data_IF_464129686035
#
_entry.id   IF_464129686035
#
_cell.length_a   1.000
_cell.length_b   1.000
_cell.length_c   1.000
_cell.angle_alpha   90.00
_cell.angle_beta   90.00
_cell.angle_gamma   90.00
#
_symmetry.space_group_name_H-M   'P 1'
#
loop_
_entity.id
_entity.type
_entity.pdbx_description
1 polymer ?
#
# COMPACT_ATOMS: atom_id res chain seq x y z
N UNK A 1 28.72 10.62 -18.46
CA UNK A 1 27.84 9.84 -18.16
C UNK A 1 26.31 9.81 -18.75
N UNK A 2 25.32 9.03 -19.62
CA UNK A 2 23.83 9.29 -20.01
C UNK A 2 23.02 8.90 -19.09
N UNK A 3 22.85 9.42 -17.86
CA UNK A 3 21.22 8.74 -17.69
C UNK A 3 20.39 9.15 -17.92
N UNK A 4 18.92 9.03 -18.16
CA UNK A 4 17.98 9.29 -18.64
C UNK A 4 16.94 9.39 -17.26
N UNK A 5 16.19 10.43 -17.11
CA UNK A 5 15.46 10.71 -15.88
C UNK A 5 14.33 10.87 -16.37
N UNK A 6 13.26 9.85 -16.07
CA UNK A 6 11.19 10.22 -15.89
C UNK A 6 10.76 10.32 -14.65
N UNK A 7 9.49 11.16 -14.75
CA UNK A 7 8.58 11.18 -13.42
C UNK A 7 7.56 9.57 -13.60
N UNK A 8 7.47 8.98 -12.71
CA UNK A 8 6.28 7.84 -12.49
C UNK A 8 5.51 8.48 -11.36
N UNK A 9 4.55 8.83 -11.27
CA UNK A 9 3.51 9.62 -10.17
C UNK A 9 4.47 10.56 -8.94
N UNK A 10 5.08 9.86 -7.95
CA UNK A 10 5.97 10.46 -7.00
C UNK A 10 7.37 9.97 -7.28
N UNK A 11 7.62 9.21 -8.24
CA UNK A 11 9.11 8.40 -8.23
C UNK A 11 9.72 8.98 -9.19
N UNK A 12 10.87 9.37 -9.09
CA UNK A 12 12.09 9.62 -10.42
C UNK A 12 12.50 7.92 -10.77
N UNK A 13 12.34 7.74 -12.23
CA UNK A 13 12.54 6.44 -12.88
C UNK A 13 13.97 6.67 -13.52
N UNK A 14 15.49 6.54 -12.88
CA UNK A 14 16.05 6.76 -13.65
C UNK A 14 16.74 5.56 -14.43
N UNK A 15 17.27 5.54 -15.67
CA UNK A 15 17.53 4.41 -16.99
C UNK A 15 18.93 4.86 -16.70
N UNK A 16 20.01 3.53 -16.47
CA UNK A 16 21.26 4.03 -16.89
C UNK A 16 21.86 3.00 -18.18
N UNK A 17 23.05 3.46 -18.66
CA UNK A 17 23.06 2.19 -19.85
C UNK A 17 24.05 1.26 -18.66
N UNK A 18 22.73 0.03 -19.78
CA UNK A 18 22.98 -1.38 -19.37
C UNK A 18 21.64 -1.70 -18.50
N UNK A 19 20.62 -1.74 -18.99
CA UNK A 19 19.72 -2.49 -18.52
C UNK A 19 19.21 -2.31 -17.30
N UNK A 20 19.66 -1.56 -16.14
CA UNK A 20 19.23 -1.43 -15.05
C UNK A 20 18.31 -0.05 -14.61
N UNK A 21 17.48 -0.18 -14.22
CA UNK A 21 16.89 0.61 -13.47
C UNK A 21 16.57 1.11 -12.15
N UNK A 22 16.43 2.33 -12.08
CA UNK A 22 16.39 2.31 -9.77
C UNK A 22 15.28 3.48 -10.06
N UNK A 23 14.13 3.56 -9.06
CA UNK A 23 13.35 4.37 -8.44
C UNK A 23 14.11 5.16 -7.89
N UNK A 24 13.93 6.34 -7.43
CA UNK A 24 14.28 7.10 -6.42
C UNK A 24 12.96 7.87 -5.51
N UNK A 25 12.73 7.91 -4.30
CA UNK A 25 11.22 9.00 -4.05
C UNK A 25 11.77 9.76 -2.38
N UNK A 26 11.51 10.87 -2.48
CA UNK A 26 11.79 11.62 -1.29
C UNK A 26 10.87 11.21 -0.28
N UNK A 27 11.51 11.00 0.93
CA UNK A 27 11.00 10.81 2.11
C UNK A 27 11.13 12.11 3.45
N UNK A 28 10.42 12.16 4.23
CA UNK A 28 10.10 13.18 5.48
C UNK A 28 11.62 13.54 5.71
N UNK A 29 11.96 14.92 6.08
CA UNK A 29 13.35 15.37 7.02
C UNK A 29 14.37 15.36 5.59
N UNK A 30 14.29 15.72 4.42
CA UNK A 30 15.09 15.74 3.31
C UNK A 30 16.24 14.84 3.28
N UNK A 31 15.83 13.35 3.27
CA UNK A 31 16.16 12.14 3.11
C UNK A 31 15.45 11.63 1.36
N UNK A 32 16.68 11.12 0.56
CA UNK A 32 15.94 10.33 -0.07
C UNK A 32 16.03 8.83 -0.32
N UNK A 33 15.17 7.47 -0.68
CA UNK A 33 15.50 6.20 -0.92
C UNK A 33 14.98 6.16 -2.45
N UNK A 34 15.86 5.02 -2.65
CA UNK A 34 16.00 4.86 -4.06
C UNK A 34 16.01 2.81 -3.89
N UNK A 35 16.27 2.37 -4.99
CA UNK A 35 16.26 0.72 -5.01
C UNK A 35 16.05 0.84 -7.12
N UNK A 36 16.16 -0.78 -6.79
CA UNK A 36 16.34 -1.47 -8.49
C UNK A 36 14.55 -1.48 -9.01
N UNK A 37 14.75 -1.13 -9.86
CA UNK A 37 13.30 -1.80 -11.03
C UNK A 37 13.51 -2.35 -11.99
N UNK A 38 12.14 -3.01 -12.47
CA UNK A 38 11.97 -4.04 -13.16
C UNK A 38 11.22 -3.84 -14.66
N UNK A 39 11.58 -4.27 -15.33
CA UNK A 39 10.62 -4.13 -16.61
C UNK A 39 9.75 -5.96 -16.82
N UNK A 40 8.76 -6.02 -16.30
CA UNK A 40 8.42 -7.25 -16.82
C UNK A 40 6.38 -6.72 -18.10
N UNK A 41 7.47 -6.94 -19.18
CA UNK A 41 6.62 -7.12 -20.65
C UNK A 41 5.92 -5.24 -20.12
N UNK A 42 4.48 -5.10 -20.03
CA UNK A 42 3.93 -4.14 -20.06
C UNK A 42 3.64 -3.52 -18.34
N UNK A 43 4.12 -4.00 -17.64
CA UNK A 43 4.37 -3.65 -16.20
C UNK A 43 5.79 -3.32 -15.65
N UNK A 44 5.88 -1.97 -15.44
CA UNK A 44 7.21 -1.53 -14.31
C UNK A 44 6.88 -2.00 -12.82
N UNK A 45 8.22 -3.27 -12.25
CA UNK A 45 7.85 -3.42 -11.18
C UNK A 45 8.47 -2.62 -10.35
N UNK A 46 8.56 -2.11 -9.21
CA UNK A 46 9.13 -1.06 -8.38
C UNK A 46 10.15 -2.07 -7.32
N UNK A 47 11.12 -2.10 -7.33
CA UNK A 47 11.15 -3.24 -6.03
C UNK A 47 11.84 -2.82 -4.95
N UNK A 48 12.39 -3.59 -3.92
CA UNK A 48 12.83 -2.85 -2.69
C UNK A 48 13.47 -1.67 -2.42
N UNK A 49 13.26 -1.03 -1.73
CA UNK A 49 14.40 -0.20 -1.26
C UNK A 49 16.00 -0.91 -0.77
N UNK A 50 16.70 -0.50 -2.02
CA UNK A 50 18.41 -0.45 -1.71
C UNK A 50 19.11 0.33 -0.81
N UNK A 51 18.95 1.83 -0.80
CA UNK A 51 19.28 2.63 0.00
C UNK A 51 18.41 3.88 0.01
N UNK A 52 19.07 4.71 1.72
CA UNK A 52 18.03 6.04 2.03
C UNK A 52 19.47 6.64 2.24
N UNK A 53 19.88 7.70 1.74
CA UNK A 53 20.78 8.86 1.83
C UNK A 53 20.18 10.48 1.93
N UNK A 54 21.27 11.44 2.41
CA UNK A 54 20.68 12.63 2.53
C UNK A 54 20.42 13.15 1.14
N UNK A 55 19.13 13.79 0.81
CA UNK A 55 18.42 14.16 -0.18
C UNK A 55 18.01 15.71 -0.56
N UNK A 56 17.34 15.85 -1.64
CA UNK A 56 16.26 17.15 -1.55
C UNK A 56 15.67 17.55 -0.73
N UNK A 57 14.92 18.22 -0.10
CA UNK A 57 13.88 18.83 0.63
C UNK A 57 12.73 18.86 -0.21
N UNK A 58 11.18 18.40 0.25
CA UNK A 58 9.97 17.70 -0.69
C UNK A 58 9.96 18.74 -1.73
N UNK A 59 10.28 20.33 -1.57
CA UNK A 59 9.46 21.17 -2.32
C UNK A 59 10.23 21.09 -3.48
N UNK A 60 11.84 21.17 -3.28
CA UNK A 60 12.98 21.21 -3.80
C UNK A 60 12.78 19.69 -5.22
N UNK A 61 12.40 18.45 -4.52
CA UNK A 61 12.46 17.39 -4.73
C UNK A 61 10.78 17.00 -6.02
N UNK A 62 10.02 17.81 -5.18
CA UNK A 62 8.88 18.23 -5.97
C UNK A 62 9.14 18.67 -7.53
N UNK A 63 9.63 20.20 -7.53
CA UNK A 63 9.83 20.79 -8.29
C UNK A 63 10.78 20.18 -9.52
N UNK A 64 11.91 19.26 -9.47
CA UNK A 64 13.30 18.56 -10.29
C UNK A 64 11.71 17.45 -11.02
N UNK A 65 11.04 17.00 -9.89
CA UNK A 65 10.22 16.22 -10.09
C UNK A 65 9.23 16.17 -11.36
N UNK A 66 8.64 17.36 -11.13
CA UNK A 66 8.19 17.93 -12.44
C UNK A 66 8.43 18.87 -13.56
N UNK A 67 10.00 18.69 -13.64
CA UNK A 67 10.68 18.70 -14.94
C UNK A 67 10.86 18.20 -15.30
N UNK A 68 10.82 16.75 -15.26
CA UNK A 68 11.46 15.41 -15.93
C UNK A 68 10.10 15.17 -16.89
N UNK A 69 10.50 14.54 -18.44
CA UNK A 69 9.88 13.32 -19.04
C UNK A 69 8.96 13.07 -18.09
N UNK A 70 6.96 12.25 -18.52
CA UNK A 70 6.76 11.15 -18.17
C UNK A 70 7.88 9.96 -18.38
N UNK A 71 7.23 8.79 -17.42
CA UNK A 71 7.53 7.40 -17.92
C UNK A 71 6.12 6.90 -18.77
N UNK A 72 6.72 6.73 -19.79
CA UNK A 72 6.19 5.80 -20.99
C UNK A 72 6.36 4.71 -21.15
N UNK A 73 7.44 3.84 -21.03
CA UNK A 73 7.78 2.70 -21.45
C UNK A 73 6.68 0.86 -20.96
N UNK A 74 6.21 1.56 -20.20
CA UNK A 74 5.34 0.32 -19.78
C UNK A 74 3.65 1.47 -19.40
N UNK A 75 2.64 0.27 -20.00
CA UNK A 75 1.29 0.72 -19.35
C UNK A 75 0.99 0.70 -18.10
N UNK A 76 1.44 -0.16 -17.53
CA UNK A 76 1.18 -0.55 -15.67
C UNK A 76 2.54 -0.28 -14.93
N UNK A 77 2.23 -0.36 -13.82
CA UNK A 77 3.32 -0.27 -12.51
C UNK A 77 2.87 -0.70 -11.27
N UNK A 78 3.58 -1.68 -10.31
CA UNK A 78 3.43 -2.37 -8.93
C UNK A 78 4.85 -2.29 -8.19
N UNK A 79 3.89 -2.56 -7.05
CA UNK A 79 5.45 -2.83 -6.42
C UNK A 79 5.72 -4.54 -6.07
N UNK A 80 6.85 -4.62 -5.99
CA UNK A 80 7.28 -6.18 -5.78
C UNK A 80 6.69 -6.77 -4.74
N UNK A 81 6.44 -5.89 -3.37
CA UNK A 81 6.45 -6.02 -2.30
C UNK A 81 4.60 -6.64 -1.97
N UNK A 82 4.20 -6.40 -3.81
CA UNK A 82 2.69 -6.42 -3.34
C UNK A 82 2.24 -7.53 -4.64
N UNK A 83 3.56 -8.11 -4.77
CA UNK A 83 3.83 -9.76 -5.66
C UNK A 83 4.10 -10.59 -4.46
N UNK A 84 3.56 -12.25 -5.49
CA UNK A 84 4.10 -13.52 -4.56
C UNK A 84 4.37 -14.12 -5.73
N UNK A 85 5.44 -14.58 -5.79
CA UNK A 85 6.18 -15.94 -6.58
C UNK A 85 5.03 -17.18 -6.67
N UNK A 86 4.53 -17.17 -7.83
CA UNK A 86 3.86 -18.67 -8.05
C UNK A 86 4.99 -20.23 -7.43
N UNK A 87 4.24 -20.78 -6.45
CA UNK A 87 4.88 -21.80 -6.44
C UNK A 87 5.78 -21.69 -4.94
N UNK A 88 6.01 -20.88 -4.13
CA UNK A 88 7.11 -20.79 -3.35
C UNK A 88 7.04 -19.19 -2.46
N UNK A 89 7.33 -19.20 -1.00
CA UNK A 89 7.20 -18.11 -0.34
C UNK A 89 8.19 -17.49 -0.10
N UNK A 90 9.14 -17.52 -1.57
CA UNK A 90 10.02 -16.68 -1.75
C UNK A 90 9.91 -14.99 -2.40
N UNK A 91 10.49 -14.31 -1.95
CA UNK A 91 10.30 -12.87 -2.46
C UNK A 91 10.43 -12.95 -3.64
N UNK A 92 9.62 -12.25 -4.63
CA UNK A 92 9.53 -12.07 -5.50
C UNK A 92 10.84 -11.23 -6.55
N UNK A 93 10.95 -10.45 -5.64
CA UNK A 93 12.31 -9.08 -5.82
C UNK A 93 13.60 -9.80 -5.87
N UNK A 94 13.95 -11.00 -5.06
CA UNK A 94 14.81 -12.17 -5.27
C UNK A 94 15.12 -13.03 -6.55
N UNK A 95 14.00 -13.65 -6.83
CA UNK A 95 13.83 -13.84 -8.41
C UNK A 95 14.13 -13.46 -9.51
N UNK A 96 13.51 -11.97 -9.05
CA UNK A 96 13.46 -10.92 -10.63
C UNK A 96 15.10 -10.38 -10.44
N UNK A 97 15.96 -10.44 -9.42
CA UNK A 97 17.09 -10.31 -9.51
C UNK A 97 17.73 -11.46 -10.51
N UNK A 98 17.30 -12.42 -10.42
CA UNK A 98 18.05 -14.00 -10.46
C UNK A 98 17.77 -13.44 -11.92
N UNK A 99 16.52 -14.13 -12.42
CA UNK A 99 15.93 -14.02 -13.86
C UNK A 99 16.30 -12.70 -14.85
N UNK A 100 16.82 -11.60 -14.12
CA UNK A 100 17.60 -10.46 -15.28
C UNK A 100 19.04 -10.94 -15.29
N UNK A 101 19.73 -11.41 -14.12
CA UNK A 101 21.15 -12.23 -14.66
C UNK A 101 21.57 -12.92 -15.25
N UNK A 102 20.17 -13.72 -16.18
CA UNK A 102 20.08 -14.70 -17.40
C UNK A 102 19.87 -14.19 -18.13
N UNK A 103 19.19 -13.07 -18.43
CA UNK A 103 18.57 -12.92 -19.63
C UNK A 103 17.27 -13.43 -20.50
N UNK A 104 16.90 -14.35 -19.56
CA UNK A 104 15.79 -15.41 -19.90
C UNK A 104 14.24 -14.53 -19.30
N UNK A 105 13.97 -13.82 -19.38
CA UNK A 105 12.75 -13.29 -19.60
C UNK A 105 12.05 -13.44 -20.97
N UNK A 106 12.12 -15.42 -20.89
CA UNK A 106 11.01 -15.44 -22.24
C UNK A 106 9.83 -15.46 -22.04
N UNK A 107 9.62 -13.61 -23.01
CA UNK A 107 8.34 -13.15 -23.08
C UNK A 107 6.91 -14.34 -23.77
N UNK A 108 7.00 -15.48 -23.15
CA UNK A 108 6.30 -16.27 -23.72
C UNK A 108 4.65 -16.02 -23.61
N UNK A 109 3.55 -16.03 -24.25
CA UNK A 109 2.66 -15.83 -24.14
C UNK A 109 2.06 -16.79 -23.06
N UNK A 110 1.29 -16.33 -22.01
CA UNK A 110 0.86 -17.35 -21.31
C UNK A 110 -0.25 -18.47 -22.09
N UNK A 111 -0.24 -19.09 -22.10
CA UNK A 111 -1.21 -20.19 -23.49
C UNK A 111 -1.96 -21.47 -22.19
N UNK A 112 -2.76 -20.16 -22.03
CA UNK A 112 -4.45 -20.94 -20.87
C UNK A 112 -5.22 -21.92 -21.90
N UNK A 113 -4.29 -22.90 -22.44
CA UNK A 113 -4.79 -23.80 -23.22
C UNK A 113 -5.90 -24.70 -22.87
N UNK A 114 -5.61 -25.09 -21.31
CA UNK A 114 -6.35 -25.97 -20.57
C UNK A 114 -7.27 -25.31 -19.67
N UNK A 115 -8.54 -25.74 -19.92
CA UNK A 115 -9.82 -25.58 -18.95
C UNK A 115 -9.27 -26.40 -17.45
N UNK A 116 -10.05 -25.76 -16.54
CA UNK A 116 -9.62 -26.39 -15.24
C UNK A 116 -9.89 -25.87 -13.69
N UNK A 117 -9.22 -26.49 -12.90
CA UNK A 117 -10.12 -25.92 -11.44
C UNK A 117 -8.37 -26.04 -11.18
N UNK A 118 -7.82 -25.15 -10.17
CA UNK A 118 -6.47 -25.01 -9.77
C UNK A 118 -6.75 -24.55 -7.98
N UNK A 119 -5.45 -24.42 -7.05
CA UNK A 119 -5.33 -23.90 -6.10
C UNK A 119 -4.17 -23.07 -5.82
N UNK A 120 -4.50 -21.63 -6.14
CA UNK A 120 -3.38 -20.52 -5.60
C UNK A 120 -3.44 -20.13 -4.11
N UNK A 121 -2.99 -20.85 -3.35
CA UNK A 121 -2.86 -20.31 -1.89
C UNK A 121 -4.26 -20.86 -0.98
N UNK A 122 -4.64 -19.82 -0.83
CA UNK A 122 -6.40 -19.97 -0.77
C UNK A 122 -7.39 -19.83 -1.51
N UNK A 123 -6.85 -19.22 -2.58
CA UNK A 123 -8.12 -18.96 -3.65
C UNK A 123 -8.09 -20.35 -4.70
N UNK A 124 -9.51 -20.69 -4.73
CA UNK A 124 -9.46 -21.38 -5.93
C UNK A 124 -10.04 -20.62 -7.18
N UNK A 125 -8.87 -21.53 -8.38
CA UNK A 125 -8.84 -20.88 -9.31
C UNK A 125 -9.39 -21.18 -10.77
N UNK A 126 -10.52 -21.22 -11.59
CA UNK A 126 -11.10 -21.54 -12.25
C UNK A 126 -11.18 -21.07 -13.73
N UNK A 127 -10.73 -21.63 -14.57
CA UNK A 127 -10.48 -21.43 -15.98
C UNK A 127 -11.24 -21.85 -17.22
N UNK A 128 -12.34 -21.31 -17.08
CA UNK A 128 -13.63 -21.23 -18.24
C UNK A 128 -13.01 -22.03 -19.69
N UNK A 129 -14.17 -22.64 -20.59
CA UNK A 129 -13.11 -22.75 -22.16
C UNK A 129 -13.39 -21.37 -22.63
N UNK A 130 -13.76 -20.03 -22.27
CA UNK A 130 -13.61 -19.04 -22.94
C UNK A 130 -12.82 -18.31 -22.34
N UNK A 131 -11.29 -19.11 -22.20
CA UNK A 131 -10.27 -18.43 -21.49
C UNK A 131 -10.63 -17.41 -20.21
N UNK A 132 -11.69 -17.08 -19.59
CA UNK A 132 -12.16 -16.47 -18.94
C UNK A 132 -11.36 -16.91 -17.50
N UNK A 133 -10.77 -16.63 -16.76
CA UNK A 133 -9.88 -16.63 -15.50
C UNK A 133 -11.04 -16.20 -14.43
N UNK A 134 -11.25 -16.83 -13.23
CA UNK A 134 -12.20 -16.36 -11.75
C UNK A 134 -11.27 -17.09 -10.98
N UNK A 135 -12.34 -16.36 -9.46
CA UNK A 135 -11.43 -17.01 -8.42
C UNK A 135 -12.59 -17.12 -7.60
N UNK A 136 -12.30 -17.92 -6.15
CA UNK A 136 -12.92 -18.14 -5.39
C UNK A 136 -12.17 -18.48 -3.97
N UNK A 137 -12.86 -17.90 -2.66
CA UNK A 137 -12.33 -18.02 -1.50
C UNK A 137 -13.52 -17.70 -0.41
N UNK A 138 -13.18 -18.35 0.55
CA UNK A 138 -14.20 -18.11 1.86
C UNK A 138 -13.75 -16.56 2.14
N UNK A 139 -14.95 -15.51 2.39
CA UNK A 139 -14.89 -14.45 3.12
C UNK A 139 -15.32 -14.30 4.75
N UNK A 140 -15.32 -13.52 5.32
CA UNK A 140 -15.23 -13.51 6.87
C UNK A 140 -16.48 -13.79 7.27
N UNK A 141 -17.70 -13.97 6.37
CA UNK A 141 -18.83 -14.40 7.26
C UNK A 141 -19.30 -16.01 6.87
N UNK A 142 -18.14 -16.52 6.38
CA UNK A 142 -17.71 -18.13 6.10
C UNK A 142 -18.74 -17.96 4.67
N UNK A 143 -19.37 -17.15 4.11
CA UNK A 143 -19.58 -17.18 2.27
C UNK A 143 -18.80 -17.48 1.56
N UNK A 144 -19.04 -18.04 0.43
CA UNK A 144 -18.20 -18.55 -0.81
C UNK A 144 -18.20 -16.81 -1.25
N UNK A 145 -16.68 -16.09 -1.69
CA UNK A 145 -16.99 -15.22 -2.24
C UNK A 145 -16.20 -15.41 -3.50
N UNK A 146 -16.35 -14.54 -4.49
CA UNK A 146 -15.74 -14.80 -5.95
C UNK A 146 -15.59 -13.34 -6.81
N UNK A 147 -15.16 -12.99 -7.65
CA UNK A 147 -14.94 -12.38 -8.83
C UNK A 147 -13.99 -12.89 -9.85
N UNK A 148 -13.78 -12.19 -10.83
CA UNK A 148 -13.10 -12.46 -12.17
C UNK A 148 -11.13 -11.82 -11.89
N UNK A 149 -10.62 -12.86 -12.39
CA UNK A 149 -8.90 -12.63 -12.39
C UNK A 149 -9.04 -11.47 -14.21
N UNK A 150 -7.23 -11.33 -13.97
CA UNK A 150 -6.82 -10.85 -15.36
C UNK A 150 -5.10 -10.92 -15.53
N UNK A 151 -4.71 -11.60 -16.60
CA UNK A 151 -3.47 -11.94 -16.31
C UNK A 151 -3.09 -10.93 -17.60
N UNK A 152 -1.84 -10.31 -16.76
CA UNK A 152 -1.02 -8.77 -17.93
C UNK A 152 0.30 -9.69 -17.30
N UNK A 153 1.17 -9.74 -18.74
CA UNK A 153 2.85 -9.65 -18.74
C UNK A 153 3.11 -11.10 -18.18
N UNK A 154 2.14 -11.75 -17.66
CA UNK A 154 2.71 -12.97 -17.09
C UNK A 154 2.72 -13.40 -15.32
N UNK A 155 1.64 -11.96 -15.03
CA UNK A 155 1.26 -12.20 -13.71
C UNK A 155 -0.38 -12.40 -13.72
N UNK A 156 -0.61 -12.69 -12.82
CA UNK A 156 -2.19 -13.36 -12.51
C UNK A 156 -3.04 -12.17 -11.62
N UNK A 157 -3.55 -11.50 -11.68
CA UNK A 157 -4.12 -10.27 -10.93
C UNK A 157 -5.39 -10.53 -10.02
N UNK A 158 -5.81 -11.00 -8.94
CA UNK A 158 -6.93 -11.30 -8.66
C UNK A 158 -7.72 -10.20 -8.17
N UNK A 159 -8.83 -9.77 -9.05
CA UNK A 159 -9.69 -8.57 -9.16
C UNK A 159 -10.01 -8.60 -7.85
N UNK A 160 -11.14 -7.67 -8.20
CA UNK A 160 -12.28 -7.38 -6.78
C UNK A 160 -13.05 -8.18 -6.59
N UNK A 161 -13.82 -8.61 -5.68
CA UNK A 161 -14.98 -9.18 -5.13
C UNK A 161 -16.68 -9.19 -5.83
N UNK A 162 -16.72 -9.60 -6.75
CA UNK A 162 -18.06 -9.21 -7.35
C UNK A 162 -18.97 -9.95 -7.15
N UNK A 163 -18.72 -11.62 -6.67
CA UNK A 163 -20.06 -12.58 -5.91
C UNK A 163 -19.73 -12.65 -4.80
N UNK A 164 -21.38 -12.58 -4.46
CA UNK A 164 -21.33 -13.48 -3.09
C UNK A 164 -22.11 -14.60 -3.22
N UNK A 165 -21.81 -16.20 -3.13
CA UNK A 165 -22.48 -16.92 -3.35
C UNK A 165 -23.25 -17.57 -1.87
N UNK A 166 -24.44 -17.40 -1.70
CA UNK A 166 -25.31 -17.68 -0.63
C UNK A 166 -25.08 -18.94 0.08
N UNK A 167 -24.74 -20.03 -0.37
CA UNK A 167 -24.47 -21.44 -0.56
C UNK A 167 -23.44 -21.33 0.49
N UNK A 168 -23.79 -21.19 1.82
CA UNK A 168 -22.99 -21.35 3.12
C UNK A 168 -22.14 -22.75 3.35
N UNK A 169 -20.90 -23.04 2.38
CA UNK A 169 -20.37 -24.55 2.35
C UNK A 169 -19.54 -23.86 3.77
N UNK A 170 -19.11 -24.90 4.45
CA UNK A 170 -18.53 -25.00 5.81
C UNK A 170 -17.05 -24.62 5.75
N UNK A 171 -16.22 -23.70 6.14
CA UNK A 171 -15.20 -23.45 6.12
C UNK A 171 -13.91 -24.73 5.57
N UNK A 172 -14.08 -25.71 6.34
CA UNK A 172 -13.37 -26.58 6.57
C UNK A 172 -13.46 -27.59 4.98
N UNK A 173 -14.91 -27.97 4.72
CA UNK A 173 -14.96 -28.37 3.71
C UNK A 173 -13.94 -27.69 2.57
N UNK A 174 -14.96 -26.50 1.74
CA UNK A 174 -14.08 -25.86 1.05
C UNK A 174 -11.98 -26.08 1.42
N UNK A 175 -11.68 -25.38 2.09
CA UNK A 175 -10.50 -25.80 2.59
C UNK A 175 -9.55 -27.48 2.62
N UNK A 176 -10.48 -28.35 2.36
CA UNK A 176 -10.28 -29.45 2.37
C UNK A 176 -10.59 -29.66 0.77
N UNK A 177 -10.84 -29.49 0.02
CA UNK A 177 -11.63 -29.68 -1.43
C UNK A 177 -10.17 -28.78 -1.98
N UNK A 178 -9.93 -27.81 -1.55
CA UNK A 178 -9.15 -26.73 -2.12
C UNK A 178 -7.16 -27.82 -2.46
N UNK A 179 -7.57 -28.26 -1.27
CA UNK A 179 -5.92 -28.96 -1.16
C UNK A 179 -5.75 -30.48 -1.91
N UNK A 180 -6.69 -30.78 -2.58
CA UNK A 180 -7.14 -31.64 -3.63
C UNK A 180 -6.77 -31.32 -4.92
N UNK A 181 -7.14 -29.80 -5.17
CA UNK A 181 -6.85 -29.23 -6.46
C UNK A 181 -5.27 -28.91 -7.25
N UNK A 182 -5.33 -29.40 -8.28
CA UNK A 182 -3.83 -29.21 -8.79
C UNK A 182 -2.92 -27.86 -8.14
N UNK A 183 -1.90 -27.47 -7.80
CA UNK A 183 -1.47 -26.46 -8.01
C UNK A 183 -1.40 -25.73 -9.50
N UNK A 184 -1.76 -24.07 -9.03
CA UNK A 184 -1.65 -22.83 -10.26
C UNK A 184 0.07 -23.18 -10.82
N UNK A 185 0.16 -23.35 -11.90
CA UNK A 185 1.37 -23.29 -12.34
C UNK A 185 1.39 -21.89 -13.86
N UNK A 186 0.33 -21.67 -14.17
CA UNK A 186 0.77 -20.81 -15.59
C UNK A 186 1.15 -19.48 -15.67
N UNK A 187 1.05 -18.78 -14.03
CA UNK A 187 1.85 -18.11 -13.89
C UNK A 187 2.91 -17.76 -12.97
N UNK A 188 4.26 -17.39 -13.46
CA UNK A 188 5.02 -17.09 -12.56
C UNK A 188 5.33 -16.25 -11.27
N UNK A 189 4.03 -15.45 -11.80
CA UNK A 189 3.78 -14.58 -10.20
C UNK A 189 2.23 -14.05 -10.30
N UNK A 190 1.82 -13.74 -9.04
CA UNK A 190 0.44 -13.14 -8.42
C UNK A 190 0.31 -12.26 -7.75
N UNK A 191 -0.77 -11.40 -7.78
CA UNK A 191 -1.23 -9.81 -6.77
C UNK A 191 -2.57 -9.97 -7.13
N UNK A 192 -2.38 -8.57 -6.20
CA UNK A 192 -4.34 -7.95 -6.34
C UNK A 192 -4.00 -6.77 -7.39
N UNK A 193 -5.23 -7.31 -8.08
CA UNK A 193 -5.76 -6.04 -8.78
C UNK A 193 -5.61 -4.50 -8.37
N UNK A 194 -5.90 -4.12 -7.38
CA UNK A 194 -5.37 -2.98 -6.39
C UNK A 194 -4.28 -2.51 -6.71
N UNK A 195 -3.05 -2.81 -6.48
CA UNK A 195 -1.71 -3.16 -6.44
C UNK A 195 -1.28 -2.93 -7.63
N UNK A 196 -2.13 -3.16 -9.09
CA UNK A 196 -1.31 -2.88 -9.88
C UNK A 196 -2.13 -1.13 -10.76
N UNK A 197 -1.37 -0.23 -11.21
CA UNK A 197 -1.29 1.08 -11.10
C UNK A 197 -1.35 1.38 -12.81
N UNK A 198 -2.32 2.27 -13.73
CA UNK A 198 -1.83 2.66 -14.62
C UNK A 198 -1.04 3.96 -14.56
N UNK A 199 0.16 3.47 -15.43
CA UNK A 199 0.99 4.85 -15.93
C UNK A 199 0.49 6.10 -16.39
N UNK A 200 0.25 7.33 -15.74
CA UNK A 200 -0.89 8.50 -16.60
C UNK A 200 0.12 8.82 -17.30
N UNK A 201 -0.63 8.59 -18.85
CA UNK A 201 -0.29 9.03 -19.81
C UNK A 201 0.39 10.56 -19.74
N UNK A 202 1.02 10.92 -20.33
CA UNK A 202 1.63 12.33 -20.85
C UNK A 202 0.66 13.69 -21.44
N UNK A 203 -0.75 13.70 -20.78
CA UNK A 203 -1.26 14.59 -20.73
C UNK A 203 -0.46 15.85 -20.79
N UNK A 204 -0.07 16.88 -21.72
CA UNK A 204 0.40 17.76 -21.78
C UNK A 204 -0.35 18.67 -20.74
N UNK A 205 0.44 18.90 -19.39
CA UNK A 205 -0.53 19.90 -18.32
C UNK A 205 -0.36 20.90 -18.77
N UNK A 206 -1.73 22.02 -19.02
CA UNK A 206 -0.82 23.49 -18.86
C UNK A 206 0.14 23.65 -17.63
N UNK A 207 1.35 24.51 -18.05
CA UNK A 207 2.03 24.99 -16.66
C UNK A 207 1.19 25.82 -15.76
N UNK A 208 2.03 25.50 -14.38
CA UNK A 208 1.55 25.19 -13.08
C UNK A 208 1.95 26.74 -12.90
N UNK A 209 0.73 27.61 -12.94
CA UNK A 209 0.57 29.35 -12.52
C UNK A 209 0.48 29.26 -10.74
N UNK A 210 2.11 29.28 -11.15
CA UNK A 210 2.49 29.82 -9.41
C UNK A 210 1.11 31.16 -9.12
N UNK A 211 0.33 30.82 -8.01
CA UNK A 211 -0.57 31.54 -7.39
C UNK A 211 0.25 32.13 -6.72
N UNK A 212 1.52 32.80 -6.83
CA UNK A 212 2.20 34.06 -5.63
C UNK A 212 2.63 34.96 -6.44
N UNK A 213 2.58 36.31 -7.34
CA UNK A 213 3.34 37.35 -7.27
C UNK A 213 2.66 38.48 -6.22
N UNK A 214 3.77 38.54 -5.06
CA UNK A 214 3.87 39.41 -4.31
C UNK A 214 3.80 41.01 -5.31
N UNK A 215 2.30 41.29 -5.87
CA UNK A 215 2.05 43.08 -6.85
C UNK A 215 2.58 44.12 -5.30
N UNK A 216 3.18 44.53 -5.33
CA UNK A 216 4.19 45.86 -5.11
C UNK A 216 2.68 47.01 -4.53
N UNK A 217 2.01 46.77 -3.67
CA UNK A 217 1.16 47.60 -3.36
C UNK A 217 1.64 49.43 -2.77
N UNK A 218 1.44 49.94 -3.60
CA UNK A 218 1.60 51.35 -3.41
C UNK A 218 -0.08 51.59 -2.72
N UNK A 219 -0.03 52.40 -1.44
CA UNK A 219 -0.97 52.88 -0.51
C UNK A 219 -0.78 54.05 -0.26
N UNK A 220 -2.35 54.21 -0.84
CA UNK A 220 -3.15 55.38 -1.17
C UNK A 220 -4.74 55.31 -0.33
N UNK A 221 -4.83 56.50 0.29
CA UNK A 221 -6.76 56.73 1.48
C UNK A 221 -7.13 57.26 0.25
N UNK A 222 -8.41 57.27 0.88
CA UNK A 222 -9.60 56.65 1.15
C UNK A 222 -11.08 57.00 0.72
N UNK A 223 -12.01 56.30 1.11
CA UNK A 223 -13.39 56.59 1.34
C UNK A 223 -14.30 55.12 1.17
N UNK A 224 -15.26 55.41 2.82
CA UNK A 224 -16.63 54.94 2.45
C UNK A 224 -17.42 53.68 1.90
N UNK A 225 -17.10 52.84 2.53
CA UNK A 225 -18.78 52.18 2.12
C UNK A 225 -20.41 52.70 2.25
N UNK A 226 -20.94 52.65 1.27
CA UNK A 226 -22.29 51.77 2.05
C UNK A 226 -22.34 50.65 1.54
N UNK A 227 -23.67 49.72 2.32
CA UNK A 227 -23.65 47.90 2.33
C UNK A 227 -24.84 48.30 1.92
N UNK A 228 -25.79 47.18 0.67
CA UNK A 228 -26.51 46.69 0.00
C UNK A 228 -26.94 45.66 -1.00
N UNK A 229 -26.41 44.03 0.23
CA UNK A 229 -27.82 43.98 -0.47
C UNK A 229 -28.57 43.08 -1.66
N UNK A 230 -27.95 42.05 -2.14
CA UNK A 230 -28.71 40.67 -2.64
C UNK A 230 -27.82 39.72 -3.02
N UNK A 231 -27.73 38.58 -2.19
CA UNK A 231 -28.63 37.38 -2.70
C UNK A 231 -28.78 36.57 -4.18
N UNK A 232 -28.67 35.25 -3.50
CA UNK A 232 -28.63 34.10 -5.02
C UNK A 232 -27.82 34.80 -6.37
N UNK A 233 -26.89 33.67 -6.57
CA UNK A 233 -26.60 32.43 -7.14
C UNK A 233 -25.98 31.48 -6.95
N UNK A 234 -26.25 30.51 -7.38
CA UNK A 234 -25.54 29.04 -7.30
C UNK A 234 -25.13 28.60 -6.09
N UNK A 235 -26.19 28.01 -4.97
CA UNK A 235 -25.74 26.29 -4.50
C UNK A 235 -25.25 25.42 -6.05
N UNK A 236 -24.52 25.34 -5.83
CA UNK A 236 -23.55 24.35 -6.97
C UNK A 236 -22.34 23.91 -7.38
N UNK A 237 -21.47 23.87 -6.23
CA UNK A 237 -20.64 23.66 -6.48
C UNK A 237 -19.64 23.38 -5.08
N UNK A 238 -20.21 23.25 -3.92
CA UNK A 238 -19.74 22.57 -2.59
C UNK A 238 -19.90 21.20 -1.92
N UNK A 239 -19.98 20.30 -3.28
CA UNK A 239 -20.21 18.59 -2.78
C UNK A 239 -19.04 18.28 -3.71
N UNK A 240 -18.22 18.69 -4.58
CA UNK A 240 -17.27 17.86 -5.39
C UNK A 240 -15.82 18.04 -4.68
N UNK A 241 -15.95 19.43 -4.18
CA UNK A 241 -14.56 20.10 -3.50
C UNK A 241 -14.33 19.40 -1.84
N UNK A 242 -15.15 18.61 -1.67
CA UNK A 242 -15.21 18.07 -0.37
C UNK A 242 -14.67 16.56 -0.24
N UNK A 243 -14.72 16.19 -1.25
CA UNK A 243 -14.57 14.25 -1.94
C UNK A 243 -12.88 14.43 -2.03
N UNK A 244 -12.30 15.20 -2.72
CA UNK A 244 -11.19 15.08 -2.95
C UNK A 244 -10.05 15.71 -1.62
N UNK A 245 -10.33 16.60 -0.49
CA UNK A 245 -9.47 16.50 0.48
C UNK A 245 -9.09 15.20 1.06
N UNK A 246 -10.46 14.41 1.04
CA UNK A 246 -10.43 13.64 2.37
C UNK A 246 -9.92 11.97 1.70
N UNK A 247 -10.35 11.62 0.37
CA UNK A 247 -9.46 10.46 -0.05
C UNK A 247 -8.12 10.80 -0.11
N UNK A 248 -7.14 12.06 -0.48
CA UNK A 248 -5.88 12.36 -0.38
C UNK A 248 -4.82 12.15 1.08
N UNK A 249 -5.82 12.62 2.02
CA UNK A 249 -5.66 11.96 3.55
C UNK A 249 -5.19 10.86 4.02
N UNK A 250 -6.70 10.14 3.44
CA UNK A 250 -6.84 8.41 4.06
C UNK A 250 -5.69 7.89 3.34
N UNK A 251 -5.33 8.52 2.10
CA UNK A 251 -4.10 7.47 1.22
C UNK A 251 -2.45 7.64 1.65
N UNK A 252 -2.46 8.65 2.10
CA UNK A 252 -1.40 9.37 2.65
C UNK A 252 -1.03 8.31 4.12
N UNK A 253 -2.15 8.58 4.94
CA UNK A 253 -1.76 7.89 5.93
C UNK A 253 -1.28 5.87 5.97
N UNK A 254 -2.04 5.56 5.49
CA UNK A 254 -2.48 4.11 5.09
C UNK A 254 -0.95 3.18 4.87
N UNK A 255 -0.25 4.02 4.26
CA UNK A 255 0.46 3.00 3.52
C UNK A 255 2.31 2.76 4.06
N UNK A 256 2.23 3.43 4.99
CA UNK A 256 3.99 3.49 5.43
C UNK A 256 4.39 3.09 6.88
N UNK A 257 3.41 3.65 7.76
CA UNK A 257 4.02 3.94 9.13
C UNK A 257 4.09 2.62 10.19
N UNK A 258 3.38 2.06 9.93
CA UNK A 258 3.02 1.13 11.13
C UNK A 258 2.62 -0.07 11.85
N UNK A 259 3.10 -1.15 10.37
CA UNK A 259 2.96 -2.93 10.81
C UNK A 259 4.28 -3.33 11.04
N UNK A 260 5.30 -3.21 10.86
CA UNK A 260 6.61 -3.88 11.68
C UNK A 260 7.41 -3.16 12.92
N UNK A 261 7.32 -2.45 12.60
CA UNK A 261 7.28 -1.69 14.41
C UNK A 261 6.42 -1.88 15.41
N UNK A 262 5.26 -1.32 15.31
CA UNK A 262 4.03 -1.73 16.22
C UNK A 262 3.68 -2.94 17.26
N UNK A 263 4.11 -4.19 15.98
CA UNK A 263 3.90 -5.50 16.22
C UNK A 263 5.17 -5.45 17.49
N UNK A 264 6.11 -4.87 17.61
CA UNK A 264 7.28 -5.26 18.81
C UNK A 264 7.11 -4.05 19.86
N UNK A 265 6.78 -3.14 19.36
CA UNK A 265 5.92 -2.15 20.59
C UNK A 265 5.17 -2.36 21.31
N UNK A 266 3.69 -2.78 20.88
CA UNK A 266 2.67 -3.14 21.81
C UNK A 266 3.06 -4.45 22.45
N UNK A 267 3.77 -5.49 22.08
CA UNK A 267 4.23 -6.75 23.26
C UNK A 267 5.29 -5.98 24.21
N UNK A 268 6.14 -5.13 24.02
CA UNK A 268 6.64 -4.28 25.16
C UNK A 268 5.87 -3.58 25.93
N UNK A 269 4.67 -3.06 25.23
CA UNK A 269 3.29 -1.78 26.63
C UNK A 269 2.67 -2.54 26.76
N UNK A 270 2.14 -3.72 26.01
CA UNK A 270 1.43 -5.30 27.04
C UNK A 270 2.39 -5.44 28.26
N UNK A 271 4.06 -5.81 28.14
CA UNK A 271 4.48 -6.58 29.18
C UNK A 271 4.73 -5.61 30.35
N UNK A 272 5.12 -3.91 29.97
CA UNK A 272 5.47 -3.04 30.42
C UNK A 272 4.16 -2.91 31.53
N UNK A 273 2.88 -2.79 31.57
CA UNK A 273 1.60 -2.25 31.61
C UNK A 273 1.33 -3.67 32.86
N UNK A 274 1.46 -4.98 32.56
CA UNK A 274 1.50 -5.99 33.19
C UNK A 274 2.36 -6.26 34.15
N UNK A 275 3.52 -5.97 34.59
CA UNK A 275 4.42 -5.88 35.41
C UNK A 275 4.27 -4.41 36.36
N UNK A 276 3.68 -3.67 35.70
CA UNK A 276 3.38 -2.01 36.56
C UNK A 276 2.29 -3.01 37.44
N UNK A 277 1.12 -3.64 36.80
CA UNK A 277 0.31 -3.75 37.58
C UNK A 277 0.18 -4.89 38.67
N UNK A 278 1.39 -5.44 38.55
CA UNK A 278 1.76 -6.30 39.48
C UNK A 278 2.37 -5.97 40.46
N UNK A 279 3.30 -4.93 40.50
CA UNK A 279 3.80 -4.53 41.03
C UNK A 279 2.95 -3.53 42.41
N UNK A 280 1.98 -2.81 42.09
CA UNK A 280 0.73 -1.90 42.14
C UNK A 280 0.17 -2.81 43.03
N UNK A 281 -0.37 -4.21 42.43
CA UNK A 281 -1.27 -5.10 43.85
C UNK A 281 -0.21 -5.50 44.84
N UNK A 282 0.73 -5.52 44.25
CA UNK A 282 1.98 -6.30 45.57
C UNK A 282 1.83 -5.24 46.69
N UNK A 283 1.83 -3.67 45.98
CA UNK A 283 2.06 -2.64 47.20
C UNK A 283 0.83 -2.67 47.56
N UNK A 284 -0.50 -2.44 47.73
CA UNK A 284 -1.77 -2.37 47.97
C UNK A 284 -1.90 -3.69 48.76
N UNK A 285 -1.42 -4.40 48.80
CA UNK A 285 -1.78 -5.91 49.85
C UNK A 285 -0.83 -5.91 50.90
N UNK A 286 0.43 -4.91 50.76
CA UNK A 286 1.57 -4.97 52.00
C UNK A 286 1.33 -3.99 52.16
N UNK A 287 0.36 -2.85 52.12
CA UNK A 287 0.01 -1.68 52.57
C UNK A 287 -1.83 -2.25 53.40
N UNK A 288 -2.89 -3.24 53.03
CA UNK A 288 -3.57 -3.41 53.52
C UNK A 288 -2.82 -4.81 54.64
N UNK A 289 -1.90 -5.34 54.48
CA UNK A 289 -1.19 -5.87 55.41
C UNK A 289 -0.62 -5.22 56.87
N UNK A 290 -0.19 -3.95 56.51
CA UNK A 290 0.36 -2.90 57.27
C UNK A 290 -0.59 -2.48 58.32
N UNK A 291 -2.07 -2.01 57.52
CA UNK A 291 -2.93 -1.38 58.23
C UNK A 291 -3.71 -2.22 59.14
N UNK A 292 -3.99 -3.65 58.84
CA UNK A 292 -4.45 -4.57 59.76
C UNK A 292 -3.76 -4.91 60.85
N UNK A 293 -2.12 -5.21 60.85
CA UNK A 293 -1.56 -4.93 62.00
C UNK A 293 -1.60 -4.06 62.85
N UNK A 294 -1.77 -2.37 62.06
CA UNK A 294 -1.80 -1.57 62.90
C UNK A 294 -3.41 -1.09 63.85
N UNK A 295 -4.26 -2.02 63.16
CA UNK A 295 -5.55 -1.72 63.39
C UNK A 295 -5.71 -2.73 64.75
N UNK A 296 -4.84 -4.08 64.40
CA UNK A 296 -5.22 -5.38 65.67
C UNK A 296 -4.11 -4.88 67.14
N UNK A 297 -3.12 -3.54 66.45
CA UNK A 297 -2.55 -3.29 67.94
C UNK A 297 -3.15 -2.47 68.64
N UNK A 298 -3.89 -1.21 68.21
CA UNK A 298 -4.87 -0.85 68.39
C UNK A 298 -6.10 -1.46 68.90
N UNK A 299 -6.55 -2.57 68.62
CA UNK A 299 -7.86 -3.47 69.40
C UNK A 299 -7.04 -3.80 70.60
N UNK A 300 -6.04 -4.32 70.58
CA UNK A 300 -5.49 -5.06 71.76
C UNK A 300 -4.72 -4.06 73.32
N UNK A 301 -4.82 -2.64 72.80
CA UNK A 301 -4.66 -1.76 73.94
C UNK A 301 -6.06 -1.10 74.09
N UNK A 302 -7.08 -1.43 73.66
CA UNK A 302 -8.35 -1.07 74.05
C UNK A 302 -9.10 -2.08 75.01
N UNK A 303 -8.07 -3.31 75.04
CA UNK A 303 -9.34 -4.42 75.99
C UNK A 303 -8.29 -4.47 77.32
N UNK A 304 -7.57 -3.61 77.85
CA UNK A 304 -6.74 -3.42 79.07
C UNK A 304 -7.11 -2.21 80.07
#
# INVERSE_FOLDING_TARGET
MNEIKYRLDEFIIIEHRGVLLTWVTHIALGAQRSGRCFIVGNILVIGTLDREEAGHLKLEFHEHLMKLPAWNKTRYYCFASSLRKVGTEQSLTTYLIEQLSIDKIGMGAVNITVPGTFRLGRYKITVDENSIVSWQTIGDLNRTIGGTCFIESGILFIGPKENELDEGQSRKIFFNELKLLPQWDKTFAWGHYGSLRICKESKSRKPYKAIWKPEYVKTYITTNMPFLQSQELRKEKSSELKVSVFEWLKMAWYRVVEWKVWGRLTGLIIAGIFFGWRIFMFSIEKIAFLSHRKIERFRKHRSK
#
